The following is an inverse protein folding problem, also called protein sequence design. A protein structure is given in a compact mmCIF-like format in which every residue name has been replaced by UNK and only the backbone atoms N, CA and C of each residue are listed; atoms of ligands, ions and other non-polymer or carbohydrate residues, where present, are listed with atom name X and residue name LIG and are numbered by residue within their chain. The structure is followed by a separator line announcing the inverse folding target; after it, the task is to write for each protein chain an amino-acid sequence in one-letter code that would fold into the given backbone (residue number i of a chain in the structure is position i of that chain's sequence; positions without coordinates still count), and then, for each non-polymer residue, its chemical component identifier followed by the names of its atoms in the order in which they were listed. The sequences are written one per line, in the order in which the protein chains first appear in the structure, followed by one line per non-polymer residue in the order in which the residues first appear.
data_IF_108315825821
#
_entry.id   IF_108315825821
#
_cell.length_a   1.000
_cell.length_b   1.000
_cell.length_c   1.000
_cell.angle_alpha   90.00
_cell.angle_beta   90.00
_cell.angle_gamma   90.00
#
_symmetry.space_group_name_H-M   'P 1'
#
loop_
_entity.id
_entity.type
_entity.pdbx_description
1 polymer ?
#
# COMPACT_ATOMS: atom_id res chain seq x y z
N UNK A 1 25.29 0.26 -10.83
CA UNK A 1 24.90 0.11 -9.10
C UNK A 1 23.66 0.68 -8.83
N UNK A 2 22.94 -0.10 -8.60
CA UNK A 2 21.94 0.23 -7.60
C UNK A 2 21.44 0.67 -6.61
N UNK A 3 21.04 2.02 -6.02
CA UNK A 3 20.98 2.44 -4.42
C UNK A 3 20.35 1.64 -4.31
N UNK A 4 20.35 1.08 -2.52
CA UNK A 4 19.66 0.73 -1.60
C UNK A 4 18.99 1.45 -0.83
N UNK A 5 17.76 1.67 -1.09
CA UNK A 5 16.97 2.29 -0.11
C UNK A 5 17.12 1.54 1.64
N UNK A 6 17.60 1.91 2.16
CA UNK A 6 17.40 1.25 3.85
C UNK A 6 15.87 2.17 4.04
N UNK A 7 15.59 0.85 5.27
CA UNK A 7 13.84 1.42 5.70
C UNK A 7 14.24 2.58 6.92
N UNK A 8 14.51 3.81 5.96
CA UNK A 8 14.12 5.09 6.95
C UNK A 8 12.99 5.36 6.26
N UNK A 9 11.69 5.91 7.26
CA UNK A 9 10.27 6.87 7.12
C UNK A 9 9.35 6.38 7.36
N UNK A 10 9.26 5.87 8.03
CA UNK A 10 7.38 5.76 8.72
C UNK A 10 6.59 5.37 8.18
N UNK A 11 6.73 5.17 6.85
CA UNK A 11 5.39 4.49 5.66
C UNK A 11 5.63 2.92 5.23
N UNK A 12 4.61 1.91 4.95
CA UNK A 12 4.23 0.80 4.96
C UNK A 12 3.59 0.97 3.34
N UNK A 13 4.31 0.00 2.59
CA UNK A 13 3.35 -0.12 1.78
C UNK A 13 3.28 -1.75 1.14
N UNK A 14 2.11 -1.93 0.80
CA UNK A 14 2.09 -3.39 0.81
C UNK A 14 0.80 -3.37 -0.72
N UNK A 15 0.97 -4.48 -1.36
CA UNK A 15 -0.11 -5.24 -2.23
C UNK A 15 -0.71 -5.86 -1.63
N UNK A 16 -2.50 -6.04 -1.74
CA UNK A 16 -3.55 -6.79 -0.81
C UNK A 16 -4.23 -7.21 -1.50
N UNK A 17 -5.26 -8.10 -1.58
CA UNK A 17 -6.18 -8.48 -1.88
C UNK A 17 -7.59 -7.63 -1.08
N UNK A 18 -8.50 -7.42 -2.60
CA UNK A 18 -9.47 -5.95 -2.37
C UNK A 18 -10.30 -6.98 -1.09
N UNK A 19 -10.70 -8.24 -0.75
CA UNK A 19 -11.72 -8.94 -0.31
C UNK A 19 -11.55 -8.84 1.15
N UNK A 20 -10.15 -9.71 1.35
CA UNK A 20 -9.42 -10.36 2.70
C UNK A 20 -8.91 -9.17 2.84
N UNK A 21 -7.91 -8.04 2.46
CA UNK A 21 -7.39 -7.20 3.14
C UNK A 21 -6.00 -7.78 3.43
N UNK A 22 -5.47 -9.43 3.06
CA UNK A 22 -4.45 -9.95 2.99
C UNK A 22 -3.28 -9.38 2.62
N UNK A 23 -1.98 -9.90 2.55
CA UNK A 23 -1.26 -8.86 1.35
C UNK A 23 -0.94 -10.72 0.81
N UNK A 24 -0.60 -9.92 -0.57
CA UNK A 24 -0.54 -11.06 -1.96
C UNK A 24 0.70 -11.51 -1.67
N UNK A 25 0.89 -12.91 -1.97
CA UNK A 25 1.88 -13.09 -2.11
C UNK A 25 3.24 -13.14 -2.84
N UNK A 26 4.57 -13.05 -2.85
CA UNK A 26 5.41 -12.43 -3.61
C UNK A 26 5.95 -13.12 -4.95
N UNK A 27 5.17 -13.82 -6.14
CA UNK A 27 5.00 -14.44 -6.73
C UNK A 27 5.19 -14.27 -8.09
N UNK A 28 5.17 -12.48 -7.82
CA UNK A 28 5.20 -11.32 -9.30
C UNK A 28 3.84 -11.60 -10.17
N UNK A 29 2.99 -12.42 -10.09
CA UNK A 29 2.00 -12.79 -10.69
C UNK A 29 0.95 -12.64 -9.70
N UNK A 30 0.12 -12.76 -8.82
CA UNK A 30 -1.05 -12.39 -8.05
C UNK A 30 -0.98 -10.77 -7.60
N UNK A 31 -2.31 -10.75 -8.36
CA UNK A 31 -2.26 -8.94 -8.50
C UNK A 31 -3.37 -8.58 -6.96
N UNK A 32 -2.68 -7.09 -6.95
CA UNK A 32 -4.09 -6.74 -5.72
C UNK A 32 -3.40 -5.18 -5.62
N UNK A 33 -4.04 -4.69 -4.68
CA UNK A 33 -4.36 -2.85 -4.95
C UNK A 33 -3.30 -2.77 -4.03
N UNK A 34 -2.27 -1.48 -4.33
CA UNK A 34 -1.56 -0.74 -3.64
C UNK A 34 -1.87 -0.10 -2.38
N UNK A 35 -1.64 -0.64 -0.78
CA UNK A 35 -2.24 0.07 -0.10
C UNK A 35 -1.14 0.67 0.84
N UNK A 36 -1.28 1.98 1.17
CA UNK A 36 -0.28 3.20 2.04
C UNK A 36 -0.81 3.12 3.28
N UNK A 37 0.57 2.91 4.42
CA UNK A 37 -0.28 3.42 6.03
C UNK A 37 1.41 4.15 6.23
N UNK A 38 1.51 5.54 6.83
CA UNK A 38 2.00 5.82 7.16
C UNK A 38 2.32 7.33 7.68
N UNK A 39 2.88 7.98 8.48
CA UNK A 39 3.55 9.30 8.67
C UNK A 39 3.05 10.61 7.88
N UNK A 40 3.56 9.99 6.54
CA UNK A 40 3.42 11.10 5.09
C UNK A 40 2.21 10.91 4.63
N UNK A 41 1.29 9.82 4.64
CA UNK A 41 -0.08 9.38 4.35
C UNK A 41 -0.91 11.07 4.72
N UNK A 42 -1.67 11.71 4.09
CA UNK A 42 -2.63 12.65 4.22
C UNK A 42 -3.97 11.97 5.39
N UNK A 43 -4.09 12.95 5.98
CA UNK A 43 -5.47 12.21 7.12
C UNK A 43 -7.22 12.30 6.44
N UNK A 44 -7.03 12.83 5.23
CA UNK A 44 -8.17 12.75 4.39
C UNK A 44 -8.64 13.77 3.49
N UNK A 45 -9.22 13.96 2.54
CA UNK A 45 -9.73 14.81 1.95
C UNK A 45 -10.44 16.05 1.99
N UNK A 46 -10.08 17.30 1.80
CA UNK A 46 -10.30 18.23 2.15
C UNK A 46 -11.88 18.39 2.10
N UNK A 47 -12.83 17.94 3.43
CA UNK A 47 -14.30 18.78 3.64
C UNK A 47 -15.21 17.62 2.54
N UNK A 48 -14.17 16.24 2.80
CA UNK A 48 -14.64 15.42 1.71
C UNK A 48 -15.06 13.86 2.74
N UNK A 49 -15.71 13.86 4.12
CA UNK A 49 -15.75 12.49 4.47
C UNK A 49 -16.13 11.47 4.08
N UNK A 50 -16.85 11.46 3.15
CA UNK A 50 -17.24 9.87 2.64
C UNK A 50 -16.26 9.74 1.15
N UNK A 51 -15.59 10.58 0.77
CA UNK A 51 -14.18 9.90 0.18
C UNK A 51 -13.06 9.62 1.08
N UNK A 52 -12.83 10.08 2.07
CA UNK A 52 -12.19 9.83 3.16
C UNK A 52 -12.67 8.33 3.52
N UNK A 53 -13.44 8.46 3.53
CA UNK A 53 -14.07 6.79 4.36
C UNK A 53 -13.84 5.47 3.29
N UNK A 54 -14.16 5.84 2.35
CA UNK A 54 -13.85 5.57 0.88
C UNK A 54 -12.97 4.71 0.26
N UNK A 55 -11.40 6.04 0.83
CA UNK A 55 -10.14 5.31 0.83
C UNK A 55 -9.34 5.21 1.65
N UNK A 56 -9.94 5.25 2.68
CA UNK A 56 -9.31 4.73 3.77
C UNK A 56 -9.89 3.24 4.49
N UNK A 57 -9.38 2.02 4.41
CA UNK A 57 -9.61 0.55 4.94
C UNK A 57 -8.62 0.62 6.19
N UNK A 58 -9.05 0.50 8.05
CA UNK A 58 -8.23 -0.18 8.72
C UNK A 58 -7.16 0.71 8.88
N UNK A 59 -7.17 1.72 8.67
CA UNK A 59 -5.97 2.95 8.45
C UNK A 59 -4.98 2.54 7.59
N UNK A 60 -5.16 1.88 6.55
CA UNK A 60 -4.57 1.76 5.40
C UNK A 60 -5.45 2.47 4.19
N UNK A 61 -4.44 3.75 3.61
CA UNK A 61 -5.11 4.75 2.44
C UNK A 61 -5.11 3.61 0.58
N UNK A 62 -6.12 3.12 0.27
CA UNK A 62 -5.99 2.44 -0.85
C UNK A 62 -6.29 3.63 -1.79
N UNK A 63 -4.64 3.13 -2.40
CA UNK A 63 -4.40 3.92 -3.69
C UNK A 63 -5.14 3.87 -5.01
N UNK A 64 -5.72 2.96 -5.53
CA UNK A 64 -6.56 2.56 -6.67
C UNK A 64 -5.58 1.56 -7.43
N UNK A 65 -4.54 1.57 -7.47
CA UNK A 65 -3.48 1.14 -8.66
C UNK A 65 -3.21 -0.59 -8.01
N UNK A 66 -3.19 -0.86 -9.30
CA UNK A 66 -2.93 -2.50 -8.93
C UNK A 66 -1.90 -3.15 -9.67
N UNK A 67 -1.00 -3.65 -8.70
CA UNK A 67 -0.01 -4.09 -8.75
C UNK A 67 0.32 -5.98 -8.30
N UNK A 68 1.70 -5.68 -8.41
CA UNK A 68 2.16 -8.18 -8.00
C UNK A 68 3.60 -7.50 -7.23
N UNK A 69 3.65 -8.46 -6.38
CA UNK A 69 4.99 -8.14 -5.63
C UNK A 69 5.65 -9.11 -6.24
N UNK A 70 7.41 -8.60 -6.51
CA UNK A 70 7.99 -9.55 -7.46
C UNK A 70 9.20 -10.32 -6.45
N UNK A 71 8.94 -11.60 -7.02
CA UNK A 71 10.11 -12.21 -5.90
C UNK A 71 11.27 -12.00 -5.28
N UNK A 72 12.28 -10.85 -5.74
CA UNK A 72 13.35 -10.70 -5.32
C UNK A 72 13.24 -9.98 -3.92
N UNK A 73 14.31 -10.71 -3.01
CA UNK A 73 14.53 -9.99 -1.62
C UNK A 73 15.50 -9.05 -2.14
N UNK A 74 15.57 -7.93 -1.70
CA UNK A 74 16.57 -7.29 -1.44
C UNK A 74 16.37 -6.96 0.32
N UNK A 75 17.00 -7.44 1.22
CA UNK A 75 16.95 -6.99 2.77
C UNK A 75 17.07 -5.77 3.20
#
# INVERSE_FOLDING_TARGET
MPMVLPRPLGQHLYVKDLDTMASVPRDGKTMGEIFLRGSSIMKGYFKDPEATSKAFRNGWFATGDVGVVHTYLHG
#
